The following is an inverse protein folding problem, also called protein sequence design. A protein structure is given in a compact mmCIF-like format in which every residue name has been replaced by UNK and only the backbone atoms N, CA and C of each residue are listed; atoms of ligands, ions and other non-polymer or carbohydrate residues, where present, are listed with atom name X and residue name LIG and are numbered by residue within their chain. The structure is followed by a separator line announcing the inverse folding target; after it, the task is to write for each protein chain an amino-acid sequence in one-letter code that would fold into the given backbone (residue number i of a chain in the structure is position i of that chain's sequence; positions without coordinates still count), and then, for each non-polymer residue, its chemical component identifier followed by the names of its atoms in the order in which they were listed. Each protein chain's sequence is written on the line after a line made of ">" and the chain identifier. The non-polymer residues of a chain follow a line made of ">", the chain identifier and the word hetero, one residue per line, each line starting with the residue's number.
data_IF_595109174084
#
_entry.id   IF_595109174084
#
_cell.length_a   1.000
_cell.length_b   1.000
_cell.length_c   1.000
_cell.angle_alpha   90.00
_cell.angle_beta   90.00
_cell.angle_gamma   90.00
#
_symmetry.space_group_name_H-M   'P 1'
#
loop_
_entity.id
_entity.type
_entity.pdbx_description
1 polymer ?
#
# COMPACT_ATOMS: atom_id res chain seq x y z
N UNK A 1 10.31 -54.46 12.73
CA UNK A 1 11.39 -54.92 11.43
C UNK A 1 11.67 -53.31 11.47
N UNK A 2 12.73 -52.89 11.61
CA UNK A 2 14.47 -53.13 11.57
C UNK A 2 14.66 -51.80 10.17
N UNK A 3 15.41 -51.32 10.39
CA UNK A 3 16.62 -50.83 9.66
C UNK A 3 16.00 -49.48 8.55
N UNK A 4 16.72 -48.53 8.02
CA UNK A 4 17.75 -47.83 8.49
C UNK A 4 18.05 -46.35 8.67
N UNK A 5 18.71 -45.60 9.33
CA UNK A 5 19.37 -44.27 9.33
C UNK A 5 20.68 -44.41 8.14
N UNK A 6 20.47 -43.05 7.81
CA UNK A 6 21.74 -42.87 6.94
C UNK A 6 22.18 -41.48 7.87
N UNK A 7 23.68 -41.80 8.00
CA UNK A 7 24.64 -40.80 8.71
C UNK A 7 25.41 -40.02 7.78
N UNK A 8 25.37 -38.82 7.27
CA UNK A 8 26.02 -38.25 6.55
C UNK A 8 27.10 -37.55 7.02
N UNK A 9 28.64 -38.17 6.93
CA UNK A 9 29.46 -37.48 7.53
C UNK A 9 30.56 -36.70 7.21
N UNK A 10 30.94 -35.66 8.36
CA UNK A 10 31.49 -34.35 8.11
C UNK A 10 32.84 -35.08 7.28
N UNK A 11 33.47 -34.51 6.31
CA UNK A 11 34.66 -34.00 5.57
C UNK A 11 35.57 -32.77 6.31
N UNK A 12 36.35 -33.32 7.29
CA UNK A 12 37.69 -32.24 7.76
C UNK A 12 38.58 -32.43 7.23
N UNK A 13 39.35 -31.32 6.19
CA UNK A 13 40.67 -32.00 5.33
C UNK A 13 41.51 -30.69 6.06
N UNK A 14 42.37 -31.45 7.01
CA UNK A 14 43.55 -30.41 7.13
C UNK A 14 44.55 -30.51 5.94
N UNK A 15 45.20 -29.71 5.56
CA UNK A 15 46.39 -29.14 4.78
C UNK A 15 47.24 -28.49 5.62
N UNK A 16 48.61 -29.69 5.76
CA UNK A 16 49.75 -29.76 6.45
C UNK A 16 50.48 -28.50 5.57
N UNK A 17 51.47 -27.89 6.42
CA UNK A 17 52.65 -26.63 5.89
C UNK A 17 53.81 -27.14 5.20
N UNK A 18 54.18 -26.79 3.92
CA UNK A 18 55.47 -27.12 3.91
C UNK A 18 56.36 -25.95 3.22
N UNK A 19 57.15 -25.28 4.05
CA UNK A 19 57.94 -24.41 3.87
C UNK A 19 58.99 -24.64 2.41
N UNK A 20 58.73 -24.08 1.28
CA UNK A 20 60.15 -24.02 0.50
C UNK A 20 60.46 -22.63 0.37
N UNK A 21 61.74 -22.33 0.50
CA UNK A 21 62.57 -21.32 0.10
C UNK A 21 63.02 -21.46 -1.48
N UNK A 22 62.39 -20.51 -2.25
CA UNK A 22 63.55 -19.92 -2.79
C UNK A 22 63.20 -18.61 -3.63
N UNK A 23 63.86 -17.51 -4.14
CA UNK A 23 63.67 -15.86 -4.40
C UNK A 23 64.30 -16.26 -6.01
N UNK A 24 62.77 -15.61 -7.03
CA UNK A 24 62.98 -14.39 -7.74
C UNK A 24 61.85 -13.52 -8.25
N UNK A 25 62.45 -12.53 -8.66
CA UNK A 25 60.92 -11.35 -9.00
C UNK A 25 59.71 -11.97 -9.71
N UNK A 26 58.38 -10.87 -8.86
CA UNK A 26 57.96 -9.95 -10.32
C UNK A 26 56.61 -9.30 -9.51
N UNK A 27 56.03 -8.47 -10.17
CA UNK A 27 55.23 -7.34 -9.38
C UNK A 27 54.11 -7.01 -8.84
N UNK A 28 53.99 -6.20 -8.15
CA UNK A 28 52.49 -5.19 -7.67
C UNK A 28 51.71 -6.34 -6.64
N UNK A 29 51.93 -5.52 -5.65
CA UNK A 29 50.80 -5.60 -4.30
C UNK A 29 49.33 -5.10 -4.83
N UNK A 30 48.37 -6.45 -4.39
CA UNK A 30 46.95 -6.60 -4.36
C UNK A 30 46.62 -7.28 -2.96
N UNK A 31 47.25 -6.83 -1.70
CA UNK A 31 46.68 -6.87 -0.77
C UNK A 31 45.08 -5.95 -0.76
N UNK A 32 44.21 -6.61 -1.01
CA UNK A 32 42.65 -6.38 -1.33
C UNK A 32 42.44 -5.86 0.25
N UNK A 33 42.60 -4.52 0.82
CA UNK A 33 42.44 -4.64 2.16
C UNK A 33 41.06 -4.58 2.32
N UNK A 34 40.30 -4.94 3.65
CA UNK A 34 38.91 -4.55 3.67
C UNK A 34 38.28 -3.22 4.76
N UNK A 35 39.71 -2.88 4.60
CA UNK A 35 39.27 -1.19 5.31
C UNK A 35 38.92 -0.05 4.34
N UNK A 36 38.42 0.27 3.89
CA UNK A 36 37.97 1.74 2.78
C UNK A 36 36.10 1.25 3.25
N UNK A 37 35.46 0.90 4.00
CA UNK A 37 34.08 1.71 3.92
C UNK A 37 34.65 3.33 4.45
N UNK A 38 34.73 3.91 3.58
CA UNK A 38 34.91 5.38 3.76
C UNK A 38 33.43 5.86 4.69
N UNK A 39 34.17 6.67 5.06
CA UNK A 39 33.58 7.62 6.25
C UNK A 39 32.10 8.56 5.84
N UNK A 40 32.06 8.38 4.45
CA UNK A 40 31.57 9.33 3.51
C UNK A 40 30.13 9.01 3.34
N UNK A 41 30.34 7.66 3.38
CA UNK A 41 28.93 6.61 3.42
C UNK A 41 28.00 6.65 4.30
N UNK A 42 28.15 7.00 5.44
CA UNK A 42 27.69 6.87 6.52
C UNK A 42 26.78 8.06 7.23
N UNK A 43 25.85 7.96 7.46
CA UNK A 43 24.68 8.48 7.67
C UNK A 43 24.75 8.37 9.23
N UNK A 44 23.72 9.60 9.88
CA UNK A 44 23.09 9.64 11.50
C UNK A 44 22.45 10.35 10.77
N UNK A 45 21.21 9.94 12.12
CA UNK A 45 20.04 10.88 12.10
C UNK A 45 19.69 10.95 13.42
N UNK A 46 19.05 11.99 14.12
CA UNK A 46 18.20 12.31 15.90
C UNK A 46 17.12 11.24 15.45
N UNK A 47 17.08 10.23 16.56
CA UNK A 47 15.66 9.79 17.22
C UNK A 47 15.25 10.74 18.07
N UNK A 48 14.14 10.42 17.36
CA UNK A 48 13.02 11.15 18.73
C UNK A 48 11.67 10.38 19.21
N UNK A 49 11.29 9.90 20.36
CA UNK A 49 10.39 9.14 20.68
C UNK A 49 9.41 9.89 21.26
N UNK A 50 8.20 9.46 20.53
CA UNK A 50 6.50 10.41 20.20
C UNK A 50 5.46 9.78 20.76
N UNK A 51 5.44 9.52 22.08
CA UNK A 51 4.72 8.29 22.82
C UNK A 51 5.58 7.25 22.92
N UNK A 52 4.49 6.35 22.09
CA UNK A 52 5.21 4.83 22.10
C UNK A 52 6.17 4.44 20.80
N UNK A 53 6.49 5.68 19.65
CA UNK A 53 6.84 5.52 18.52
C UNK A 53 8.49 6.49 18.75
N UNK A 54 9.49 5.29 18.00
CA UNK A 54 11.26 6.00 17.71
C UNK A 54 11.19 6.26 16.57
N UNK A 55 11.09 7.62 16.03
CA UNK A 55 10.91 8.29 14.64
C UNK A 55 11.88 9.58 14.81
N UNK A 56 12.18 9.51 13.42
CA UNK A 56 13.17 10.61 13.11
C UNK A 56 12.31 11.75 12.05
N UNK A 57 12.84 12.92 12.31
CA UNK A 57 12.27 13.82 11.37
C UNK A 57 12.76 13.80 9.89
N UNK A 58 11.54 14.41 8.83
CA UNK A 58 11.59 13.68 7.39
C UNK A 58 12.58 14.49 6.89
N UNK A 59 12.42 16.39 7.64
CA UNK A 59 13.56 17.00 7.04
C UNK A 59 15.19 16.38 7.12
N UNK A 60 15.63 15.52 8.36
CA UNK A 60 16.99 15.47 8.81
C UNK A 60 17.55 14.36 8.26
N UNK A 61 16.39 13.48 7.33
CA UNK A 61 16.85 12.73 6.26
C UNK A 61 16.83 13.04 5.44
N UNK A 62 16.51 13.98 4.52
CA UNK A 62 16.84 14.63 3.21
C UNK A 62 17.98 16.10 3.22
N UNK A 63 18.62 15.99 4.47
CA UNK A 63 19.77 16.51 5.22
C UNK A 63 20.65 15.76 4.81
N UNK A 64 20.94 14.24 4.96
CA UNK A 64 21.89 13.56 4.77
C UNK A 64 21.79 12.22 3.42
N UNK A 65 20.39 12.48 2.79
CA UNK A 65 20.45 11.63 1.94
C UNK A 65 19.72 12.61 0.61
N UNK A 66 20.60 12.19 -0.76
CA UNK A 66 19.97 13.07 -1.92
C UNK A 66 18.65 12.88 -2.32
N UNK A 67 17.61 13.47 -2.37
CA UNK A 67 16.09 13.73 -2.65
C UNK A 67 15.52 14.75 -2.52
N UNK A 68 14.10 14.76 -2.84
CA UNK A 68 13.20 15.52 -2.36
C UNK A 68 11.84 15.32 -2.07
N UNK A 69 11.45 16.06 -0.93
CA UNK A 69 9.98 15.83 -0.42
C UNK A 69 8.91 16.78 -0.21
N UNK A 70 7.61 16.68 -0.33
CA UNK A 70 6.65 17.55 -0.60
C UNK A 70 6.17 17.17 1.00
N UNK A 71 5.28 17.78 1.76
CA UNK A 71 4.23 17.48 2.63
C UNK A 71 3.04 18.51 2.17
N UNK A 72 1.82 18.06 1.96
CA UNK A 72 0.93 18.72 1.43
C UNK A 72 -0.13 18.63 2.59
N UNK A 73 -0.18 19.91 3.03
CA UNK A 73 -0.71 20.09 4.42
C UNK A 73 -2.32 20.23 4.31
N UNK A 74 -3.23 20.22 2.83
CA UNK A 74 -4.37 20.08 2.72
C UNK A 74 -4.90 18.13 2.71
N UNK A 75 -4.10 17.57 2.11
CA UNK A 75 -4.04 16.52 1.89
C UNK A 75 -3.52 15.36 3.07
N UNK A 76 -2.85 15.95 3.74
CA UNK A 76 -1.80 15.57 4.84
C UNK A 76 -0.57 14.29 4.47
N UNK A 77 -0.88 15.04 3.24
CA UNK A 77 0.28 13.63 2.54
C UNK A 77 1.80 14.23 2.22
N UNK A 78 2.59 12.64 2.60
CA UNK A 78 3.83 13.10 2.48
C UNK A 78 4.34 12.25 0.75
N UNK A 79 5.11 13.23 0.11
CA UNK A 79 5.58 12.70 -0.80
C UNK A 79 7.02 12.74 -0.75
N UNK A 80 7.43 11.50 -1.03
CA UNK A 80 8.97 11.66 -1.14
C UNK A 80 9.79 11.34 -2.57
N UNK A 81 10.74 11.23 -2.96
CA UNK A 81 11.29 10.95 -4.22
C UNK A 81 13.58 11.05 -3.52
N UNK A 82 13.53 9.24 -3.50
CA UNK A 82 14.67 9.30 -3.26
C UNK A 82 15.16 8.63 -4.64
N UNK A 83 16.20 8.49 -5.24
CA UNK A 83 16.67 8.21 -6.55
C UNK A 83 15.64 7.96 -7.33
N UNK A 84 14.93 7.12 -7.91
CA UNK A 84 14.38 6.92 -9.26
C UNK A 84 13.19 6.30 -8.20
N UNK A 85 12.96 6.16 -6.98
CA UNK A 85 12.07 5.47 -6.26
C UNK A 85 10.96 6.83 -5.93
N UNK A 86 9.87 7.14 -5.39
CA UNK A 86 8.98 7.58 -5.31
C UNK A 86 7.99 6.71 -4.60
N UNK A 87 7.60 7.35 -2.73
CA UNK A 87 6.94 7.16 -1.94
C UNK A 87 6.17 8.22 -1.59
N UNK A 88 4.85 7.27 -1.33
CA UNK A 88 3.59 8.04 -0.72
C UNK A 88 3.10 7.56 0.53
N UNK A 89 2.74 8.86 1.29
CA UNK A 89 1.92 8.42 2.77
C UNK A 89 1.08 9.02 2.88
N UNK A 90 -0.22 8.82 3.83
CA UNK A 90 -0.91 10.01 4.13
C UNK A 90 -1.04 9.62 5.43
N UNK A 91 -1.28 10.98 6.33
CA UNK A 91 -1.59 10.63 7.66
C UNK A 91 -2.95 10.17 7.97
N UNK A 92 -2.97 9.49 9.45
CA UNK A 92 -3.80 8.42 9.36
C UNK A 92 -3.77 7.63 9.02
N UNK A 93 -3.31 7.35 7.43
CA UNK A 93 -3.06 5.98 6.36
C UNK A 93 -1.63 5.01 7.12
N UNK A 94 -2.33 3.67 7.63
CA UNK A 94 -1.10 3.57 7.77
C UNK A 94 -0.53 2.29 6.86
N UNK A 95 -0.28 3.04 5.58
CA UNK A 95 0.08 2.37 4.51
C UNK A 95 1.23 3.30 3.57
N UNK A 96 2.51 2.48 3.04
CA UNK A 96 3.29 3.14 2.41
C UNK A 96 3.49 2.82 0.94
N UNK A 97 2.88 3.35 -0.04
CA UNK A 97 3.31 3.47 -1.66
C UNK A 97 4.81 3.87 -1.82
N UNK A 98 4.97 2.68 -3.10
CA UNK A 98 6.36 2.82 -3.45
C UNK A 98 5.89 2.73 -4.77
N UNK A 99 6.30 3.85 -5.63
CA UNK A 99 6.33 3.31 -7.22
C UNK A 99 4.91 3.31 -7.59
N UNK A 100 3.75 3.33 -6.76
CA UNK A 100 2.15 2.71 -7.55
C UNK A 100 2.39 1.63 -6.46
N UNK A 101 3.37 0.85 -5.78
CA UNK A 101 2.87 -0.21 -5.38
C UNK A 101 2.41 -0.37 -4.16
N UNK A 102 1.40 -0.42 -3.18
CA UNK A 102 1.84 -0.82 -2.07
C UNK A 102 2.21 -1.82 -1.14
N UNK A 103 3.12 -1.18 -0.12
CA UNK A 103 3.92 -2.20 0.41
C UNK A 103 3.11 -2.85 2.03
N UNK A 104 3.69 -4.36 2.21
CA UNK A 104 2.80 -4.96 2.97
C UNK A 104 3.01 -5.03 4.58
N UNK A 105 2.80 -3.81 5.26
CA UNK A 105 3.42 -3.46 6.42
C UNK A 105 2.16 -2.33 6.79
N UNK A 106 2.02 -2.49 8.19
CA UNK A 106 1.18 -1.50 9.18
C UNK A 106 2.70 -0.47 9.91
N UNK A 107 3.82 -1.11 9.66
CA UNK A 107 4.73 -0.24 10.58
C UNK A 107 5.03 0.71 10.31
N UNK A 108 4.90 1.63 9.20
CA UNK A 108 5.05 2.71 8.56
C UNK A 108 4.04 3.72 8.38
N UNK A 109 3.54 4.81 9.02
CA UNK A 109 3.08 5.13 9.27
C UNK A 109 3.43 7.07 9.20
N UNK A 110 3.15 8.41 8.85
CA UNK A 110 3.37 9.52 9.59
C UNK A 110 2.81 9.78 11.27
N UNK A 111 4.00 10.48 11.27
CA UNK A 111 3.88 10.99 12.90
C UNK A 111 3.70 12.70 12.68
N UNK A 112 2.96 12.96 13.25
CA UNK A 112 3.03 14.61 13.62
C UNK A 112 2.88 15.36 15.03
N UNK A 113 4.02 16.13 14.60
CA UNK A 113 4.34 16.75 16.07
C UNK A 113 4.71 17.99 16.12
N UNK A 114 4.25 19.11 16.52
CA UNK A 114 4.79 20.42 16.28
C UNK A 114 4.18 20.77 15.17
N UNK A 115 3.62 20.71 14.23
CA UNK A 115 2.99 20.94 12.59
C UNK A 115 4.70 20.53 11.96
N UNK A 116 5.23 19.38 12.10
CA UNK A 116 6.51 18.53 11.82
C UNK A 116 6.00 17.51 11.60
N UNK A 117 7.04 16.88 10.79
CA UNK A 117 6.63 15.36 9.70
C UNK A 117 7.62 14.51 10.34
N UNK A 118 7.53 13.22 10.79
CA UNK A 118 7.84 12.47 11.20
C UNK A 118 7.80 10.80 10.78
N UNK A 119 8.37 10.04 11.02
CA UNK A 119 8.63 8.56 10.57
C UNK A 119 9.20 7.75 11.16
N UNK A 120 8.78 6.37 11.35
CA UNK A 120 8.95 5.64 12.18
C UNK A 120 10.42 5.06 11.73
N UNK A 121 11.57 4.65 12.54
CA UNK A 121 12.67 4.14 12.12
C UNK A 121 12.80 3.06 11.58
N UNK A 122 11.41 2.04 11.24
CA UNK A 122 10.88 1.36 10.64
C UNK A 122 11.18 1.42 8.86
N UNK A 123 10.79 2.83 8.80
CA UNK A 123 11.37 3.37 7.20
C UNK A 123 12.59 3.02 6.40
N UNK A 124 13.56 2.85 7.51
CA UNK A 124 14.86 2.77 7.24
C UNK A 124 14.83 1.57 6.51
N UNK A 125 14.56 0.69 7.43
CA UNK A 125 14.67 -0.74 7.52
C UNK A 125 14.32 -1.70 6.50
N UNK A 126 12.76 -1.70 6.44
CA UNK A 126 11.53 -2.22 5.82
C UNK A 126 11.38 -1.28 4.41
N UNK A 127 11.40 0.12 4.32
CA UNK A 127 10.95 0.23 2.89
C UNK A 127 12.48 0.58 2.43
N UNK A 128 13.29 1.80 2.89
CA UNK A 128 14.74 1.36 2.60
C UNK A 128 15.36 0.36 2.38
N UNK A 129 14.99 -0.83 3.05
CA UNK A 129 16.10 -1.67 2.81
C UNK A 129 16.98 -1.75 3.66
N UNK A 130 17.63 -0.52 4.67
CA UNK A 130 19.11 -0.64 4.96
C UNK A 130 19.35 -0.98 6.13
N UNK A 131 20.65 -0.84 6.34
CA UNK A 131 21.36 -1.64 7.74
C UNK A 131 21.47 -0.85 8.61
N UNK A 132 20.56 -0.24 9.88
CA UNK A 132 20.34 0.78 10.54
C UNK A 132 21.11 -0.25 11.69
N UNK A 133 21.67 0.49 12.22
CA UNK A 133 22.45 0.49 13.62
C UNK A 133 22.08 1.69 14.72
N UNK A 134 21.45 1.46 15.76
CA UNK A 134 20.63 2.06 16.98
C UNK A 134 21.75 2.58 17.83
N UNK A 135 22.25 3.51 18.39
CA UNK A 135 23.01 3.92 19.52
C UNK A 135 22.28 5.14 20.29
N UNK A 136 22.20 5.10 21.45
CA UNK A 136 20.63 5.65 22.40
C UNK A 136 19.77 6.46 21.57
N UNK A 137 20.09 7.78 21.04
CA UNK A 137 18.75 8.77 20.40
C UNK A 137 19.28 9.03 18.83
N UNK A 138 20.40 7.75 18.55
CA UNK A 138 20.94 7.84 17.10
C UNK A 138 20.38 6.95 16.31
N UNK A 139 20.04 7.18 14.80
CA UNK A 139 19.94 6.16 13.78
C UNK A 139 21.54 6.26 12.94
N UNK A 140 22.23 5.09 12.80
CA UNK A 140 23.57 5.52 11.78
C UNK A 140 23.05 3.91 10.70
N UNK A 141 23.32 4.26 9.55
CA UNK A 141 23.16 3.42 8.43
C UNK A 141 24.39 4.10 7.11
N UNK A 142 24.49 2.78 6.28
CA UNK A 142 25.08 3.20 5.59
C UNK A 142 24.10 3.47 3.94
N UNK A 143 24.64 4.82 3.52
CA UNK A 143 24.09 5.33 2.31
C UNK A 143 25.01 5.33 0.67
N UNK A 144 24.87 4.55 0.22
CA UNK A 144 25.26 4.12 -1.22
C UNK A 144 24.51 4.70 -2.34
N UNK A 145 23.35 5.25 -2.00
CA UNK A 145 22.52 6.28 -2.96
C UNK A 145 21.92 4.87 -4.27
N UNK A 146 21.54 3.85 -3.41
CA UNK A 146 20.61 2.23 -4.03
C UNK A 146 19.94 2.17 -3.15
N UNK A 147 18.55 2.40 -3.66
CA UNK A 147 17.00 2.05 -2.52
C UNK A 147 16.54 0.69 -3.22
N UNK A 148 16.12 -0.29 -2.07
CA UNK A 148 15.31 -1.53 -2.08
C UNK A 148 14.23 -1.44 -4.43
N UNK A 149 14.61 -1.87 -4.70
CA UNK A 149 13.68 -1.11 -6.21
C UNK A 149 12.52 -2.40 -5.79
N UNK A 150 11.59 -1.72 -5.89
CA UNK A 150 10.02 -2.80 -5.99
C UNK A 150 10.35 -3.57 -7.41
N UNK A 151 10.27 -4.88 -7.51
CA UNK A 151 10.43 -5.84 -9.04
C UNK A 151 9.78 -5.38 -10.16
N UNK A 152 8.98 -4.05 -10.09
CA UNK A 152 7.83 -3.78 -10.67
C UNK A 152 7.94 -1.77 -10.92
N UNK A 153 9.06 -1.89 -10.96
CA UNK A 153 9.39 -0.40 -12.05
C UNK A 153 8.74 -0.58 -13.49
N UNK A 154 7.53 -0.34 -13.39
CA UNK A 154 7.30 0.57 -14.47
C UNK A 154 7.50 1.96 -14.69
N UNK A 155 8.22 1.82 -15.57
CA UNK A 155 8.54 3.05 -15.98
C UNK A 155 7.79 4.07 -16.99
N UNK A 156 6.58 3.61 -16.87
CA UNK A 156 5.52 3.97 -18.06
C UNK A 156 4.16 4.22 -16.74
N UNK A 157 3.74 5.72 -16.61
CA UNK A 157 2.50 6.21 -16.11
C UNK A 157 1.35 5.46 -16.79
N UNK A 158 -0.09 5.13 -16.31
CA UNK A 158 -0.89 4.93 -16.85
C UNK A 158 -1.30 6.52 -17.38
N UNK A 159 -0.63 7.46 -17.35
CA UNK A 159 -0.92 8.60 -18.15
C UNK A 159 -0.10 8.80 -19.41
N UNK A 160 1.00 8.34 -19.32
CA UNK A 160 1.81 7.66 -20.17
C UNK A 160 1.64 6.64 -21.56
N UNK A 161 0.63 5.95 -21.25
CA UNK A 161 0.57 4.68 -22.18
C UNK A 161 -1.33 5.32 -22.80
N UNK A 162 -1.44 4.69 -24.05
CA UNK A 162 -2.66 5.27 -24.81
C UNK A 162 -3.55 3.87 -24.22
N UNK A 163 -4.35 4.22 -23.48
CA UNK A 163 -5.33 2.59 -22.64
C UNK A 163 -6.24 2.81 -24.38
N UNK A 164 -6.78 2.03 -24.51
CA UNK A 164 -8.41 1.83 -25.58
C UNK A 164 -9.17 0.93 -24.43
N UNK A 165 -10.03 0.34 -24.62
CA UNK A 165 -11.45 -0.45 -24.15
C UNK A 165 -11.00 -1.80 -24.24
N UNK A 166 -10.50 -2.40 -24.98
CA UNK A 166 -10.00 -3.48 -25.39
C UNK A 166 -8.81 -4.05 -24.63
N UNK A 167 -7.46 -3.15 -24.55
CA UNK A 167 -5.89 -2.89 -23.75
C UNK A 167 -6.87 -3.29 -22.17
N UNK A 168 -7.32 -2.61 -21.79
CA UNK A 168 -7.94 -2.22 -20.38
C UNK A 168 -8.19 -3.28 -19.67
N UNK A 169 -9.26 -3.82 -20.61
CA UNK A 169 -9.97 -4.96 -20.43
C UNK A 169 -9.03 -6.77 -20.19
N UNK A 170 -8.15 -6.90 -21.57
CA UNK A 170 -7.69 -7.57 -21.31
C UNK A 170 -6.21 -7.41 -20.18
N UNK A 171 -5.96 -6.28 -19.60
CA UNK A 171 -5.08 -5.69 -18.41
C UNK A 171 -5.56 -6.38 -17.23
N UNK A 172 -6.86 -5.98 -17.28
CA UNK A 172 -7.73 -6.53 -15.68
C UNK A 172 -8.48 -8.05 -16.01
N UNK A 173 -8.28 -8.56 -16.87
CA UNK A 173 -8.72 -9.99 -17.34
C UNK A 173 -8.49 -11.19 -16.21
N UNK A 174 -7.49 -11.24 -15.41
CA UNK A 174 -6.98 -11.66 -14.42
C UNK A 174 -7.85 -11.91 -13.20
N UNK A 175 -8.67 -10.75 -13.22
CA UNK A 175 -9.25 -10.48 -11.75
C UNK A 175 -11.08 -11.04 -11.76
N UNK A 176 -11.87 -11.82 -10.98
CA UNK A 176 -13.21 -12.27 -10.54
C UNK A 176 -13.96 -10.99 -9.93
N UNK A 177 -14.99 -11.12 -9.99
CA UNK A 177 -15.74 -10.32 -9.28
C UNK A 177 -15.52 -10.63 -7.53
N UNK A 178 -15.43 -9.44 -7.01
CA UNK A 178 -15.42 -9.54 -5.19
C UNK A 178 -17.07 -10.08 -4.43
N UNK A 179 -17.71 -10.32 -5.40
CA UNK A 179 -19.19 -10.89 -4.57
C UNK A 179 -20.02 -12.03 -5.90
N UNK A 180 -19.97 -13.22 -5.10
CA UNK A 180 -20.53 -14.07 -5.78
C UNK A 180 -21.82 -14.15 -6.74
N UNK A 181 -21.73 -14.49 -8.36
CA UNK A 181 -22.93 -14.10 -8.73
C UNK A 181 -23.52 -12.34 -9.06
N UNK A 182 -22.83 -11.31 -8.56
CA UNK A 182 -23.21 -10.30 -8.72
C UNK A 182 -22.80 -9.34 -9.77
N UNK A 183 -23.75 -9.31 -9.99
CA UNK A 183 -23.66 -8.14 -12.03
C UNK A 183 -23.02 -6.94 -11.26
N UNK A 184 -22.38 -6.38 -12.45
CA UNK A 184 -21.86 -5.00 -12.46
C UNK A 184 -23.05 -4.22 -12.70
N UNK A 185 -23.14 -3.47 -12.05
CA UNK A 185 -24.09 -2.14 -12.16
C UNK A 185 -23.63 -1.01 -13.14
N UNK A 186 -25.30 -0.95 -13.82
CA UNK A 186 -25.40 -0.12 -15.04
C UNK A 186 -25.80 1.35 -14.33
N UNK A 187 -25.76 1.18 -13.00
CA UNK A 187 -26.75 3.05 -12.97
C UNK A 187 -25.10 3.71 -13.01
N UNK A 188 -25.81 5.05 -13.43
CA UNK A 188 -24.08 5.94 -13.99
C UNK A 188 -23.44 6.40 -12.31
N UNK A 189 -24.23 6.61 -11.44
CA UNK A 189 -23.91 6.95 -10.01
C UNK A 189 -23.36 5.82 -9.23
N UNK A 190 -23.35 4.66 -9.67
CA UNK A 190 -22.31 3.72 -9.00
C UNK A 190 -20.88 3.18 -9.62
N UNK A 191 -20.87 3.93 -10.72
CA UNK A 191 -19.68 3.63 -11.51
C UNK A 191 -18.49 4.50 -11.22
N UNK A 192 -16.93 4.23 -11.13
CA UNK A 192 -15.89 5.50 -11.14
C UNK A 192 -16.17 5.81 -11.89
N UNK A 193 -16.02 7.24 -11.61
CA UNK A 193 -15.68 8.15 -12.14
C UNK A 193 -16.37 9.12 -12.74
N UNK A 194 -18.17 9.08 -11.90
CA UNK A 194 -19.14 9.85 -11.50
C UNK A 194 -19.17 10.31 -10.93
N UNK A 195 -19.44 12.00 -10.95
CA UNK A 195 -19.63 12.84 -9.90
C UNK A 195 -20.00 13.32 -8.73
N UNK A 196 -19.58 13.65 -7.82
CA UNK A 196 -19.78 13.35 -6.24
C UNK A 196 -19.88 14.58 -5.58
N UNK A 197 -21.21 15.61 -6.09
CA UNK A 197 -21.15 16.77 -5.60
C UNK A 197 -21.49 17.13 -4.83
N UNK A 198 -22.02 16.43 -3.73
CA UNK A 198 -21.95 16.57 -2.17
C UNK A 198 -20.81 16.51 -1.20
N UNK A 199 -19.60 16.48 -2.00
CA UNK A 199 -17.97 16.14 -1.47
C UNK A 199 -17.01 16.92 -2.54
N UNK A 200 -17.68 17.64 -3.19
CA UNK A 200 -16.36 17.98 -4.57
C UNK A 200 -15.55 16.93 -4.99
N UNK A 201 -15.82 16.16 -5.68
CA UNK A 201 -14.80 14.76 -6.08
C UNK A 201 -15.49 14.24 -7.09
N UNK A 202 -15.11 12.73 -7.18
CA UNK A 202 -15.70 11.84 -8.49
C UNK A 202 -15.67 10.07 -7.31
N UNK A 203 -16.37 9.79 -8.11
CA UNK A 203 -16.42 8.47 -7.31
C UNK A 203 -14.93 7.73 -8.01
N UNK A 204 -14.24 6.93 -6.93
CA UNK A 204 -13.24 6.00 -6.98
C UNK A 204 -13.09 4.73 -7.32
N UNK A 205 -14.57 4.53 -7.03
CA UNK A 205 -14.70 2.78 -7.02
C UNK A 205 -15.91 2.70 -7.65
N UNK A 206 -16.41 1.41 -7.96
CA UNK A 206 -17.77 0.76 -8.00
C UNK A 206 -18.64 0.23 -6.62
N UNK A 207 -19.53 0.81 -6.83
CA UNK A 207 -20.56 0.31 -6.21
C UNK A 207 -21.48 -1.22 -6.75
N UNK A 208 -21.63 -2.16 -5.56
CA UNK A 208 -22.31 -3.35 -5.48
C UNK A 208 -23.49 -3.01 -4.62
N UNK A 209 -24.68 -2.30 -4.96
CA UNK A 209 -25.80 -2.56 -4.31
C UNK A 209 -27.03 -4.28 -4.91
N UNK A 210 -27.55 -4.14 -3.91
CA UNK A 210 -28.24 -5.42 -3.96
C UNK A 210 -29.29 -5.00 -5.14
N UNK A 211 -30.10 -3.83 -5.31
CA UNK A 211 -30.89 -3.64 -5.85
C UNK A 211 -30.35 -3.56 -7.56
N UNK A 212 -29.27 -3.46 -7.59
CA UNK A 212 -28.38 -3.05 -8.90
C UNK A 212 -27.79 -4.14 -9.67
N UNK A 213 -27.04 -4.95 -8.40
CA UNK A 213 -26.61 -5.99 -8.85
C UNK A 213 -27.28 -7.71 -9.31
N UNK A 214 -28.23 -7.71 -9.34
CA UNK A 214 -29.22 -8.86 -9.75
C UNK A 214 -29.12 -9.97 -8.39
N UNK A 215 -28.20 -10.01 -7.17
CA UNK A 215 -28.00 -9.95 -6.03
C UNK A 215 -28.27 -9.58 -4.61
N UNK A 216 -28.90 -10.59 -3.55
CA UNK A 216 -29.43 -9.96 -2.36
C UNK A 216 -28.41 -10.03 -1.71
N UNK A 217 -27.76 -8.73 -1.45
CA UNK A 217 -26.87 -8.60 -0.48
C UNK A 217 -27.47 -7.99 1.01
N UNK A 218 -26.13 -8.41 1.68
CA UNK A 218 -26.61 -8.63 3.34
C UNK A 218 -25.58 -8.33 4.31
N UNK A 219 -25.41 -8.17 5.51
CA UNK A 219 -24.33 -8.56 6.19
C UNK A 219 -23.50 -9.32 5.89
N UNK A 220 -24.37 -10.87 5.30
CA UNK A 220 -23.95 -11.95 5.63
C UNK A 220 -22.68 -12.31 4.50
N UNK A 221 -23.10 -11.36 3.52
CA UNK A 221 -22.78 -11.10 1.99
C UNK A 221 -21.05 -11.37 2.05
N UNK A 222 -20.43 -12.27 1.63
CA UNK A 222 -18.86 -12.45 2.11
C UNK A 222 -18.38 -11.18 0.79
N UNK A 223 -17.15 -11.09 0.69
CA UNK A 223 -16.05 -9.95 0.49
C UNK A 223 -15.04 -10.67 -0.29
N UNK A 224 -15.14 -11.41 -1.55
CA UNK A 224 -13.82 -12.24 -1.84
C UNK A 224 -12.50 -11.62 -2.36
N UNK A 225 -12.07 -11.79 -2.53
CA UNK A 225 -10.22 -11.56 -3.20
C UNK A 225 -10.43 -11.67 -4.63
N UNK A 226 -10.03 -10.91 -5.27
CA UNK A 226 -10.21 -10.81 -6.60
C UNK A 226 -9.40 -11.48 -7.15
N UNK A 227 -8.24 -12.17 -7.35
CA UNK A 227 -7.28 -12.71 -7.98
C UNK A 227 -5.98 -13.27 -6.34
N UNK A 228 -4.97 -14.21 -7.00
CA UNK A 228 -4.17 -14.00 -6.22
C UNK A 228 -3.58 -12.50 -5.95
N UNK A 229 -3.23 -12.31 -4.66
CA UNK A 229 -2.48 -10.91 -4.28
C UNK A 229 -2.01 -10.99 -2.70
N UNK A 230 -1.75 -9.77 -2.54
CA UNK A 230 -0.82 -9.73 -0.95
C UNK A 230 -2.21 -8.57 -0.13
N UNK A 231 -2.02 -8.70 1.05
CA UNK A 231 -2.86 -7.90 1.81
C UNK A 231 -1.84 -6.72 1.98
N UNK A 232 -2.34 -5.94 2.27
CA UNK A 232 -1.17 -4.61 2.49
C UNK A 232 -1.96 -3.61 3.68
N UNK A 233 -3.57 -3.61 3.85
CA UNK A 233 -4.04 -3.10 4.91
C UNK A 233 -5.50 -3.92 5.36
N UNK A 234 -5.52 -3.89 6.56
CA UNK A 234 -6.61 -4.50 7.35
C UNK A 234 -6.86 -3.92 8.64
N UNK A 235 -8.49 -3.15 8.30
CA UNK A 235 -9.12 -2.61 9.68
C UNK A 235 -10.03 -2.94 10.89
N UNK A 236 -8.97 -4.63 11.92
CA UNK A 236 -9.59 -4.93 12.39
C UNK A 236 -9.95 -4.22 13.89
N UNK A 237 -9.54 -2.80 13.85
CA UNK A 237 -9.65 -2.18 15.07
C UNK A 237 -10.76 -0.90 14.36
N UNK A 238 -11.40 -0.86 13.62
CA UNK A 238 -11.47 0.27 13.00
C UNK A 238 -12.94 0.78 14.11
N UNK A 239 -13.14 2.27 13.98
CA UNK A 239 -13.84 2.94 14.81
C UNK A 239 -14.83 3.63 13.87
N UNK A 240 -16.09 3.37 14.28
CA UNK A 240 -17.32 4.40 13.32
C UNK A 240 -17.12 5.69 14.02
N UNK A 241 -17.88 6.47 13.07
CA UNK A 241 -17.92 7.93 13.35
C UNK A 241 -19.19 8.37 14.92
N UNK A 242 -17.93 8.76 15.60
CA UNK A 242 -19.16 8.48 17.27
C UNK A 242 -20.52 9.40 16.72
N UNK A 243 -20.55 10.14 15.79
CA UNK A 243 -22.09 10.86 16.08
C UNK A 243 -22.52 11.27 14.01
N UNK A 244 -23.30 11.57 13.74
CA UNK A 244 -23.69 12.57 12.26
C UNK A 244 -22.85 13.69 12.26
N UNK A 245 -23.40 14.62 13.68
CA UNK A 245 -22.26 15.94 13.49
C UNK A 245 -21.20 15.55 13.23
N UNK A 246 -20.44 15.04 14.01
CA UNK A 246 -18.57 14.60 13.63
C UNK A 246 -18.78 14.59 11.80
N UNK A 247 -19.25 13.15 10.99
CA UNK A 247 -19.19 12.91 10.23
C UNK A 247 -19.44 14.08 8.94
N UNK A 248 -21.09 14.76 9.17
CA UNK A 248 -21.38 16.31 8.69
C UNK A 248 -19.93 17.16 8.77
N UNK A 249 -19.77 17.41 9.88
CA UNK A 249 -17.82 18.45 10.00
C UNK A 249 -17.40 18.05 8.71
N UNK A 250 -17.09 16.57 8.82
CA UNK A 250 -15.92 16.42 7.58
C UNK A 250 -16.33 16.84 6.02
N UNK A 251 -17.80 16.85 5.69
CA UNK A 251 -18.41 16.85 4.71
C UNK A 251 -18.33 18.33 4.47
N UNK A 252 -18.79 18.90 5.42
CA UNK A 252 -18.61 20.28 5.17
C UNK A 252 -17.23 21.21 5.23
N UNK A 253 -16.20 20.43 5.92
CA UNK A 253 -14.68 20.88 5.13
C UNK A 253 -14.44 20.56 3.84
N UNK A 254 -15.37 19.58 3.53
CA UNK A 254 -15.06 19.34 1.88
C UNK A 254 -15.77 20.20 0.98
N UNK A 255 -16.90 20.74 1.27
CA UNK A 255 -17.93 21.52 0.88
C UNK A 255 -16.98 23.03 0.49
N UNK A 256 -16.42 22.96 2.07
CA UNK A 256 -15.91 24.09 1.64
C UNK A 256 -14.43 24.42 0.75
N UNK A 257 -13.42 23.42 0.97
CA UNK A 257 -12.37 23.63 0.45
C UNK A 257 -12.64 23.35 -1.33
N UNK A 258 -13.86 22.84 -1.74
CA UNK A 258 -13.32 22.56 -3.27
C UNK A 258 -13.31 21.05 -3.55
N UNK A 259 -12.50 20.49 -2.36
CA UNK A 259 -12.44 19.24 -2.96
C UNK A 259 -12.37 18.31 -0.80
N UNK A 260 -12.23 16.73 -1.51
CA UNK A 260 -12.13 15.75 -0.11
C UNK A 260 -10.92 15.41 -0.01
N UNK A 261 -10.31 16.45 1.24
CA UNK A 261 -9.03 15.98 1.73
C UNK A 261 -8.61 14.30 1.94
N UNK A 262 -7.25 13.49 1.54
CA UNK A 262 -7.22 11.77 1.56
C UNK A 262 -7.22 11.37 3.13
N UNK A 263 -7.07 11.86 3.74
CA UNK A 263 -7.60 11.42 5.45
C UNK A 263 -8.87 11.36 5.69
N UNK A 264 -10.04 12.58 5.50
CA UNK A 264 -11.09 12.70 5.22
C UNK A 264 -11.99 11.38 4.75
N UNK A 265 -11.41 11.69 3.25
CA UNK A 265 -11.78 10.43 2.08
C UNK A 265 -11.98 8.83 2.58
N UNK A 266 -10.69 8.57 3.18
CA UNK A 266 -9.90 7.18 3.65
C UNK A 266 -11.12 6.91 5.13
N UNK A 267 -11.49 7.88 6.29
CA UNK A 267 -12.19 7.68 6.99
C UNK A 267 -14.00 8.00 6.44
N UNK A 268 -14.14 8.43 5.30
CA UNK A 268 -15.77 8.13 4.68
C UNK A 268 -16.08 6.91 4.31
N UNK A 269 -14.54 5.98 3.82
CA UNK A 269 -14.41 4.34 3.06
C UNK A 269 -15.26 3.87 4.40
N UNK A 270 -14.82 3.93 5.94
CA UNK A 270 -15.54 3.25 6.77
C UNK A 270 -13.97 1.92 6.84
N UNK A 271 -14.68 0.80 7.54
CA UNK A 271 -13.84 -0.32 7.58
C UNK A 271 -13.38 -0.49 6.01
N UNK A 272 -12.24 -1.34 5.75
CA UNK A 272 -11.33 -1.62 5.03
C UNK A 272 -10.23 -2.44 4.80
N UNK A 273 -10.20 -3.43 3.69
CA UNK A 273 -9.15 -4.11 3.34
C UNK A 273 -8.77 -3.67 2.31
N UNK A 274 -7.26 -3.49 2.42
CA UNK A 274 -6.31 -3.27 0.71
C UNK A 274 -5.94 -4.60 0.47
N UNK A 275 -5.99 -5.02 -0.91
CA UNK A 275 -5.12 -5.89 -1.55
C UNK A 275 -4.33 -5.15 -2.47
N UNK A 276 -2.96 -5.89 -2.78
CA UNK A 276 -2.36 -5.05 -3.98
C UNK A 276 -1.86 -7.04 -4.82
N UNK A 277 -2.09 -6.68 -5.84
CA UNK A 277 -2.20 -7.97 -6.91
C UNK A 277 -1.07 -7.76 -7.95
N UNK A 278 -0.65 -8.71 -8.86
CA UNK A 278 0.26 -8.37 -9.83
C UNK A 278 -0.08 -7.24 -10.82
N UNK A 279 0.88 -7.10 -11.53
CA UNK A 279 0.89 -5.79 -12.67
C UNK A 279 0.57 -4.32 -11.92
N UNK A 280 0.66 -4.13 -10.65
CA UNK A 280 0.58 -2.80 -9.81
C UNK A 280 -1.24 -2.77 -9.44
N UNK A 281 -1.65 -3.39 -10.09
CA UNK A 281 -3.08 -3.35 -9.36
C UNK A 281 -3.73 -3.53 -8.21
N UNK A 282 -4.61 -2.67 -7.65
CA UNK A 282 -4.40 -2.30 -6.30
C UNK A 282 -6.19 -1.95 -6.02
N UNK A 283 -6.76 -2.90 -5.09
CA UNK A 283 -7.92 -2.76 -4.95
C UNK A 283 -8.19 -2.50 -2.98
N UNK A 284 -9.03 -1.51 -2.94
CA UNK A 284 -9.67 -1.47 -1.87
C UNK A 284 -11.03 -1.48 -1.62
N UNK A 285 -11.36 -2.63 -0.81
CA UNK A 285 -12.89 -2.86 -0.47
C UNK A 285 -12.87 -2.22 0.83
N UNK A 286 -14.41 -1.47 1.00
CA UNK A 286 -15.01 -0.45 1.75
C UNK A 286 -16.10 -0.85 1.80
N UNK A 287 -16.75 -0.37 3.21
CA UNK A 287 -17.94 0.13 4.30
C UNK A 287 -18.12 -1.37 5.01
N UNK A 288 -16.95 -2.17 4.64
CA UNK A 288 -17.27 -3.27 5.43
C UNK A 288 -17.66 -3.70 6.80
N UNK A 289 -18.85 -4.60 7.08
CA UNK A 289 -19.04 -5.16 8.36
C UNK A 289 -18.29 -5.75 9.15
N UNK A 290 -17.75 -6.59 8.38
CA UNK A 290 -16.84 -8.03 9.17
C UNK A 290 -15.40 -7.88 8.39
N UNK A 291 -14.21 -8.44 9.34
CA UNK A 291 -13.13 -8.79 8.49
C UNK A 291 -13.03 -9.94 9.75
N UNK A 292 -12.39 -10.97 8.76
CA UNK A 292 -12.20 -12.76 8.97
C UNK A 292 -10.78 -11.95 9.79
N UNK A 293 -10.66 -12.47 11.25
CA UNK A 293 -9.86 -12.29 12.61
C UNK A 293 -8.72 -12.61 12.45
N UNK A 294 -8.43 -13.99 11.24
CA UNK A 294 -7.44 -14.74 11.12
C UNK A 294 -6.71 -13.97 9.32
N UNK A 295 -7.24 -12.64 9.14
CA UNK A 295 -6.76 -11.91 8.05
C UNK A 295 -5.76 -10.84 8.14
N UNK A 296 -4.40 -11.22 8.02
CA UNK A 296 -3.52 -9.82 8.73
C UNK A 296 -2.73 -9.16 7.94
N UNK A 297 -2.07 -8.29 7.61
CA UNK A 297 -1.25 -7.43 6.52
C UNK A 297 -0.12 -8.52 6.22
N UNK A 298 0.23 -8.59 5.28
CA UNK A 298 1.82 -9.55 4.55
C UNK A 298 0.66 -10.87 3.98
N UNK A 299 -0.61 -11.27 4.23
CA UNK A 299 -1.35 -12.40 3.99
C UNK A 299 -1.24 -12.56 1.99
N UNK A 300 -1.08 -13.73 1.93
CA UNK A 300 -1.61 -14.39 0.44
C UNK A 300 -2.48 -15.07 0.45
N UNK A 301 -3.46 -13.81 -0.36
CA UNK A 301 -4.83 -14.48 -0.27
C UNK A 301 -5.14 -14.74 -2.38
N UNK A 302 -6.40 -15.68 -2.68
CA UNK A 302 -6.68 -16.13 -3.70
C UNK A 302 -8.16 -15.40 -3.80
N UNK A 303 -9.19 -15.74 -5.29
CA UNK A 303 -10.18 -15.62 -5.32
C UNK A 303 -11.21 -16.07 -4.89
N UNK A 304 -10.97 -17.36 -3.86
CA UNK A 304 -11.43 -18.13 -3.05
C UNK A 304 -11.25 -17.39 -1.62
N UNK A 305 -10.52 -16.67 -1.29
CA UNK A 305 -10.16 -16.12 0.20
C UNK A 305 -11.58 -15.12 0.40
N UNK A 306 -12.44 -14.85 1.50
CA UNK A 306 -12.88 -14.27 2.30
C UNK A 306 -12.22 -13.09 2.70
N UNK A 307 -12.52 -12.24 2.33
CA UNK A 307 -11.83 -10.73 3.01
C UNK A 307 -12.53 -10.10 3.85
N UNK A 308 -13.96 -10.12 3.82
CA UNK A 308 -14.47 -9.14 4.69
C UNK A 308 -15.91 -9.39 4.08
N UNK A 309 -16.98 -8.89 5.08
CA UNK A 309 -18.22 -9.37 5.34
C UNK A 309 -19.07 -7.38 4.47
N UNK A 310 -20.05 -7.56 3.43
CA UNK A 310 -20.56 -6.20 2.81
C UNK A 310 -21.44 -5.58 4.34
N UNK A 311 -20.77 -4.48 4.27
CA UNK A 311 -21.35 -3.72 4.98
C UNK A 311 -22.17 -2.33 5.12
N UNK A 312 -21.99 -1.07 5.46
CA UNK A 312 -22.16 0.35 5.83
C UNK A 312 -21.10 1.06 6.74
N UNK A 313 -20.36 0.66 7.09
CA UNK A 313 -19.57 1.63 7.68
C UNK A 313 -18.87 2.59 6.75
N UNK A 314 -19.04 3.70 7.72
CA UNK A 314 -18.81 4.91 7.34
C UNK A 314 -19.89 6.00 6.98
N UNK A 315 -20.48 5.46 6.50
CA UNK A 315 -21.86 5.65 5.96
C UNK A 315 -22.64 6.80 6.36
N UNK A 316 -23.72 7.04 6.16
CA UNK A 316 -24.78 7.91 6.69
C UNK A 316 -25.57 7.13 7.27
N UNK A 317 -25.52 5.88 7.04
CA UNK A 317 -26.64 4.90 7.41
C UNK A 317 -26.43 3.85 8.49
N UNK A 318 -24.68 3.94 8.41
CA UNK A 318 -24.64 3.22 9.69
C UNK A 318 -24.12 4.00 11.24
N UNK A 319 -23.64 5.35 10.60
CA UNK A 319 -23.59 6.49 11.91
C UNK A 319 -25.10 6.41 12.60
N UNK A 320 -26.13 6.52 11.65
CA UNK A 320 -27.51 6.83 12.30
C UNK A 320 -28.41 5.58 12.75
N UNK A 321 -27.73 4.50 12.12
CA UNK A 321 -27.85 3.02 12.91
C UNK A 321 -28.84 2.48 12.26
N UNK A 322 -29.70 2.83 10.89
CA UNK A 322 -30.96 2.71 10.18
C UNK A 322 -30.97 1.84 9.08
N UNK A 323 -29.36 1.30 8.95
CA UNK A 323 -29.30 0.22 8.19
C UNK A 323 -29.45 0.02 6.67
N UNK A 324 -29.59 1.75 6.00
CA UNK A 324 -29.53 2.17 4.71
C UNK A 324 -27.72 1.90 4.34
N UNK A 325 -27.89 1.78 3.11
CA UNK A 325 -26.79 2.30 2.42
C UNK A 325 -25.20 1.17 2.68
N UNK A 326 -26.36 0.01 2.53
CA UNK A 326 -25.82 -1.50 2.10
C UNK A 326 -25.30 -1.70 1.26
N UNK A 327 -23.54 -1.46 0.91
CA UNK A 327 -23.13 -2.06 -0.36
C UNK A 327 -21.34 -2.47 0.03
N UNK A 328 -20.97 -3.13 -0.79
CA UNK A 328 -19.42 -3.04 -1.04
C UNK A 328 -19.40 -1.96 -2.18
N UNK A 329 -18.31 -0.97 -1.37
CA UNK A 329 -17.82 0.00 -2.23
C UNK A 329 -16.31 -0.26 -2.51
N UNK A 330 -15.57 -0.34 -4.11
CA UNK A 330 -14.74 -1.17 -4.65
C UNK A 330 -13.80 -0.08 -5.19
N UNK A 331 -12.49 0.36 -4.74
CA UNK A 331 -11.71 1.08 -5.09
C UNK A 331 -10.95 -0.07 -6.31
N UNK A 332 -10.27 0.36 -7.74
CA UNK A 332 -9.52 -0.14 -8.38
C UNK A 332 -8.15 0.81 -8.79
N UNK A 333 -7.18 0.82 -8.54
CA UNK A 333 -6.15 1.52 -8.97
C UNK A 333 -5.25 0.40 -9.48
N UNK A 334 -4.16 1.31 -10.43
CA UNK A 334 -3.09 0.64 -11.52
C UNK A 334 -1.61 1.46 -11.16
N UNK A 335 -0.82 0.92 -10.38
CA UNK A 335 0.37 2.29 -10.44
C UNK A 335 -0.44 3.25 -9.35
N UNK A 336 -0.67 3.23 -8.25
CA UNK A 336 -1.58 4.43 -7.56
C UNK A 336 -2.08 5.35 -8.22
N UNK A 337 -2.46 5.50 -9.39
CA UNK A 337 -3.77 6.09 -10.25
C UNK A 337 -5.04 4.83 -10.45
N UNK A 338 -6.24 5.79 -9.88
CA UNK A 338 -7.06 5.25 -10.53
C UNK A 338 -7.57 4.86 -12.12
N UNK A 339 -7.89 3.51 -12.71
CA UNK A 339 -8.16 2.92 -13.62
C UNK A 339 -9.02 3.64 -14.87
N UNK A 340 -9.90 4.25 -14.02
CA UNK A 340 -10.57 4.76 -15.15
C UNK A 340 -10.70 5.85 -15.09
N UNK A 341 -9.79 6.90 -14.51
CA UNK A 341 -9.22 8.54 -15.24
C UNK A 341 -8.96 8.76 -16.97
N UNK A 342 -8.46 7.93 -17.44
CA UNK A 342 -8.62 7.98 -18.90
C UNK A 342 -9.71 7.40 -19.57
N UNK A 343 -10.45 7.23 -19.21
CA UNK A 343 -12.07 6.92 -19.66
C UNK A 343 -12.96 7.38 -20.00
N UNK A 344 -13.99 7.89 -20.29
CA UNK A 344 -15.35 8.53 -20.41
C UNK A 344 -16.11 6.73 -19.73
N UNK A 345 -17.38 7.41 -18.43
CA UNK A 345 -18.51 6.66 -17.59
C UNK A 345 -18.47 5.54 -19.05
N UNK A 346 -18.67 5.62 -19.59
CA UNK A 346 -19.45 4.48 -21.08
C UNK A 346 -18.40 3.73 -21.42
N UNK A 347 -17.55 3.38 -21.37
CA UNK A 347 -15.93 3.00 -21.66
C UNK A 347 -16.09 2.42 -20.05
N UNK A 348 -15.80 3.10 -18.76
CA UNK A 348 -15.40 2.38 -17.83
C UNK A 348 -16.32 1.55 -17.81
N UNK A 349 -18.11 1.27 -17.78
CA UNK A 349 -19.65 1.02 -17.75
C UNK A 349 -19.09 -0.52 -18.81
N UNK A 350 -18.71 -0.63 -20.06
CA UNK A 350 -17.80 -1.40 -20.68
C UNK A 350 -17.03 -2.22 -20.39
N UNK A 351 -16.19 -1.91 -19.63
CA UNK A 351 -14.68 -2.16 -19.63
C UNK A 351 -14.81 -3.37 -18.40
N UNK A 352 -15.83 -2.75 -17.21
CA UNK A 352 -16.17 -3.26 -16.02
C UNK A 352 -17.18 -4.64 -16.56
N UNK A 353 -18.18 -4.40 -16.90
CA UNK A 353 -18.98 -5.50 -17.42
C UNK A 353 -18.43 -6.46 -18.67
N UNK A 354 -17.36 -6.04 -19.16
CA UNK A 354 -16.41 -7.36 -19.88
C UNK A 354 -14.97 -7.93 -18.87
N UNK A 355 -14.64 -7.02 -18.01
CA UNK A 355 -14.08 -7.45 -16.99
C UNK A 355 -14.64 -8.56 -16.20
N UNK A 356 -15.61 -8.50 -15.57
CA UNK A 356 -16.48 -9.49 -15.14
C UNK A 356 -17.84 -9.84 -15.44
N UNK A 357 -17.77 -10.27 -16.79
CA UNK A 357 -18.32 -10.94 -17.34
C UNK A 357 -17.94 -12.68 -17.28
N UNK A 358 -18.83 -13.42 -15.86
CA UNK A 358 -18.37 -14.57 -16.31
C UNK A 358 -19.27 -15.61 -15.96
#
# INVERSE_FOLDING_TARGET
>A
MKRSFILFGIFMLLLIISCNTNKEEEPGSHEGSLDQITNETLKELQLKRIGENTVFHVYDLFEVVEGEFNFDELHRSLTMKLNDQTYKLVDGIPVVEQNGIYLPTDEIFIVMDNEKVYLPKAFLDIVLGLEVDVNDNKVVFQWTGETLPTSSIQTTSLVDEEWDVDKMVDYLSFLKKPIQKAEVSTIPNHLPGAKRAYRNGHHEGIDWYGYATGQHISFDTAVLAMAEGVVVRVDHDYEEYTTAQVRNKDLSLTAELGETPQYIFDRLRGRQVWIQYEKGVMNRFAHLDAIPETLHVGDVVNSETIIGYVGNSGTSGAVNGDGSELHLHQDLLIYGELFWKPFTLDEVKEILIRVFND
#
